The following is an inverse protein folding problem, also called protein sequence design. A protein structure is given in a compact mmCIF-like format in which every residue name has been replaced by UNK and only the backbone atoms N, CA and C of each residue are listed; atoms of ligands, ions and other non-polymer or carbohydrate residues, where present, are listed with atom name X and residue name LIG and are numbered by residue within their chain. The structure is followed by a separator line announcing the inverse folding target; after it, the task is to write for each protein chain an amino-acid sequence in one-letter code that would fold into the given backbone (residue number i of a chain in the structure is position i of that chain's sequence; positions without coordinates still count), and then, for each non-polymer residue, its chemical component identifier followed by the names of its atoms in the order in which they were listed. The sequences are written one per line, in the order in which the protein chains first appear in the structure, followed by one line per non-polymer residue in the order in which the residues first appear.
data_IF_113957746562
#
_entry.id   IF_113957746562
#
_cell.length_a   1.000
_cell.length_b   1.000
_cell.length_c   1.000
_cell.angle_alpha   90.00
_cell.angle_beta   90.00
_cell.angle_gamma   90.00
#
_symmetry.space_group_name_H-M   'P 1'
#
loop_
_entity.id
_entity.type
_entity.pdbx_description
1 polymer ?
#
# COMPACT_ATOMS: atom_id res chain seq x y z
N UNK A 1 17.01 -20.04 7.37
CA UNK A 1 17.02 -19.08 8.71
C UNK A 1 15.59 -18.52 8.67
N UNK A 2 14.70 -18.67 9.59
CA UNK A 2 13.58 -18.18 10.06
C UNK A 2 13.43 -17.05 10.64
N UNK A 3 13.63 -16.06 10.21
CA UNK A 3 13.70 -14.75 11.12
C UNK A 3 12.58 -14.87 12.15
N UNK A 4 13.02 -14.75 13.48
CA UNK A 4 11.85 -15.14 14.58
C UNK A 4 11.52 -13.44 14.48
N UNK A 5 10.31 -12.96 13.80
CA UNK A 5 8.99 -12.28 13.17
C UNK A 5 8.70 -12.10 14.57
N UNK A 6 8.68 -10.87 15.43
CA UNK A 6 8.11 -10.69 16.59
C UNK A 6 6.33 -10.61 16.22
N UNK A 7 5.63 -10.26 16.92
CA UNK A 7 4.26 -10.75 16.90
C UNK A 7 3.86 -9.33 16.84
N UNK A 8 4.42 -8.02 17.32
CA UNK A 8 4.11 -6.45 17.01
C UNK A 8 5.12 -5.96 16.16
N UNK A 9 4.53 -4.93 15.61
CA UNK A 9 5.29 -3.85 14.81
C UNK A 9 5.08 -2.71 14.89
N UNK A 10 5.98 -1.44 14.09
CA UNK A 10 6.31 -0.34 14.38
C UNK A 10 4.92 -0.09 13.29
N UNK A 11 3.67 0.80 13.16
CA UNK A 11 3.14 1.40 12.23
C UNK A 11 2.52 2.87 12.11
N UNK A 12 2.00 3.38 11.16
CA UNK A 12 1.87 4.56 11.25
C UNK A 12 0.20 4.22 10.89
N UNK A 13 -0.54 4.63 11.33
CA UNK A 13 -1.89 3.89 11.05
C UNK A 13 -2.92 5.53 11.23
N UNK A 14 -3.82 5.07 9.46
CA UNK A 14 -4.68 6.47 9.35
C UNK A 14 -6.24 5.96 10.08
N UNK A 15 -6.41 6.82 11.21
CA UNK A 15 -7.63 6.29 12.23
C UNK A 15 -9.11 7.28 11.80
N UNK A 16 -8.92 8.22 10.28
CA UNK A 16 -10.43 8.55 9.27
C UNK A 16 -9.47 9.75 8.82
N UNK A 17 -10.71 10.28 7.79
CA UNK A 17 -10.39 10.85 7.29
C UNK A 17 -9.71 12.29 7.97
N UNK A 18 -9.21 13.21 7.70
CA UNK A 18 -8.69 14.88 7.77
C UNK A 18 -7.03 14.96 7.62
N UNK A 19 -6.87 15.92 8.66
CA UNK A 19 -5.50 16.79 8.64
C UNK A 19 -4.55 15.37 9.13
N UNK A 20 -3.66 15.78 9.62
CA UNK A 20 -2.32 15.12 10.57
C UNK A 20 -2.67 14.64 11.22
N UNK A 21 -3.55 15.14 12.38
CA UNK A 21 -4.01 14.67 13.41
C UNK A 21 -4.77 13.10 13.07
N UNK A 22 -4.79 12.61 12.09
CA UNK A 22 -5.55 11.16 12.00
C UNK A 22 -4.60 10.48 11.40
N UNK A 23 -3.13 10.69 11.51
CA UNK A 23 -2.30 9.63 11.47
C UNK A 23 -1.60 9.68 12.84
N UNK A 24 -1.85 8.30 13.60
CA UNK A 24 -1.16 7.57 15.35
C UNK A 24 -0.07 7.07 14.49
N UNK A 25 1.14 7.01 15.68
CA UNK A 25 1.95 6.35 15.59
C UNK A 25 1.80 5.12 16.77
N UNK A 26 2.19 3.73 16.29
CA UNK A 26 1.42 2.46 17.20
C UNK A 26 2.96 1.80 17.04
N UNK A 27 3.47 1.57 18.75
CA UNK A 27 4.69 1.26 18.69
C UNK A 27 4.20 -0.59 18.92
N UNK A 28 3.26 -1.26 19.14
CA UNK A 28 2.82 -2.64 19.06
C UNK A 28 1.47 -3.29 18.44
N UNK A 29 1.59 -2.36 17.12
CA UNK A 29 0.53 -3.18 15.97
C UNK A 29 0.51 -4.27 15.33
N UNK A 30 -0.50 -5.34 15.24
CA UNK A 30 -0.21 -6.73 15.39
C UNK A 30 0.53 -6.87 13.71
N UNK A 31 1.92 -7.75 13.62
CA UNK A 31 2.51 -7.70 12.57
C UNK A 31 1.21 -9.00 11.76
N UNK A 32 0.88 -8.69 10.40
CA UNK A 32 -0.41 -9.45 9.69
C UNK A 32 0.25 -10.94 9.34
N UNK A 33 -0.76 -12.04 9.20
CA UNK A 33 -0.52 -13.07 9.01
C UNK A 33 -0.44 -13.39 7.75
N UNK A 34 0.09 -13.72 6.24
CA UNK A 34 -0.60 -13.89 4.86
C UNK A 34 -1.12 -14.67 4.63
N UNK A 35 -2.37 -14.76 4.36
CA UNK A 35 -2.95 -15.89 3.55
C UNK A 35 -2.35 -16.87 2.74
N UNK A 36 -2.72 -17.50 2.02
CA UNK A 36 -2.42 -19.06 1.30
C UNK A 36 -1.48 -18.62 0.64
N UNK A 37 -1.94 -17.38 -0.74
CA UNK A 37 -1.75 -16.78 -1.93
C UNK A 37 -1.37 -15.41 -1.74
N UNK A 38 -0.33 -15.17 -0.01
CA UNK A 38 0.18 -13.83 -0.25
C UNK A 38 1.33 -14.09 0.51
N UNK A 39 2.46 -12.95 0.95
CA UNK A 39 3.23 -12.51 1.04
C UNK A 39 3.58 -11.90 2.15
N UNK A 40 4.55 -12.35 3.13
CA UNK A 40 4.58 -11.13 4.26
C UNK A 40 6.29 -10.26 3.72
N UNK A 41 5.75 -9.03 3.47
CA UNK A 41 6.88 -8.77 3.24
C UNK A 41 7.56 -7.41 4.55
N UNK A 42 8.91 -7.86 4.90
CA UNK A 42 9.58 -6.84 5.95
C UNK A 42 9.85 -5.31 4.91
N UNK A 43 9.46 -4.55 5.14
CA UNK A 43 9.33 -3.35 4.56
C UNK A 43 10.59 -2.67 4.87
N UNK A 44 11.44 -2.03 3.43
CA UNK A 44 12.80 -1.53 3.89
C UNK A 44 12.99 -0.13 3.86
N UNK A 45 11.99 0.46 3.05
CA UNK A 45 11.39 2.13 2.43
C UNK A 45 9.97 2.02 2.15
N UNK A 46 9.33 2.92 1.98
CA UNK A 46 8.03 3.29 1.73
C UNK A 46 8.31 5.08 1.27
N UNK A 47 7.57 5.23 -0.40
CA UNK A 47 7.38 6.70 -0.55
C UNK A 47 6.37 7.21 -0.35
N UNK A 48 6.66 8.44 -0.32
CA UNK A 48 5.07 8.95 -0.11
C UNK A 48 4.84 9.85 -0.95
N UNK A 49 2.85 9.56 -1.53
CA UNK A 49 2.97 9.94 -2.74
C UNK A 49 1.55 10.68 -2.56
N UNK A 50 0.98 11.99 -3.20
CA UNK A 50 -0.41 12.12 -3.46
C UNK A 50 -1.19 11.84 -3.38
N UNK A 51 -1.47 10.28 -3.43
CA UNK A 51 -2.15 9.10 -3.19
C UNK A 51 -2.71 8.98 -2.48
N UNK A 52 -1.49 8.76 -1.22
CA UNK A 52 -1.63 8.95 0.40
C UNK A 52 -2.41 10.07 0.80
N UNK A 53 -2.08 11.04 0.15
CA UNK A 53 -2.38 12.72 1.03
C UNK A 53 -3.94 12.37 0.57
N UNK A 54 -4.65 12.05 -1.17
CA UNK A 54 -5.92 12.39 -1.11
C UNK A 54 -6.42 11.27 -0.73
N UNK A 55 -6.33 10.48 -0.20
CA UNK A 55 -6.91 9.04 0.50
C UNK A 55 -7.03 9.59 1.92
N UNK A 56 -6.22 9.78 2.44
CA UNK A 56 -6.02 10.48 3.84
C UNK A 56 -7.60 12.13 3.79
N UNK A 57 -7.11 12.47 2.87
CA UNK A 57 -8.29 13.94 3.14
C UNK A 57 -9.54 13.62 2.28
N UNK A 58 -9.73 12.15 1.88
CA UNK A 58 -11.08 11.82 1.20
C UNK A 58 -11.44 12.76 -0.25
N UNK A 59 -10.10 13.06 -0.72
CA UNK A 59 -10.45 13.80 -2.03
C UNK A 59 -11.05 13.22 -3.37
N UNK A 60 -10.93 11.62 -3.20
CA UNK A 60 -11.37 10.81 -4.21
C UNK A 60 -13.14 10.67 -4.13
N UNK A 61 -13.44 11.19 -2.93
CA UNK A 61 -14.95 11.16 -2.94
C UNK A 61 -15.30 11.99 -4.48
N UNK A 62 -16.75 11.24 -4.46
CA UNK A 62 -17.25 11.71 -5.97
C UNK A 62 -18.19 13.01 -5.37
N UNK A 63 -18.15 13.24 -4.25
CA UNK A 63 -18.84 14.77 -3.80
C UNK A 63 -17.82 15.96 -3.61
N UNK A 64 -16.16 15.81 -4.35
CA UNK A 64 -15.53 16.34 -4.14
C UNK A 64 -15.42 16.73 -4.99
N UNK A 65 -15.46 18.42 -5.72
CA UNK A 65 -15.21 18.94 -6.95
C UNK A 65 -13.80 19.87 -6.93
N UNK A 66 -13.46 20.48 -5.71
CA UNK A 66 -12.30 21.06 -5.30
C UNK A 66 -10.96 20.42 -6.60
N UNK A 67 -10.21 21.32 -6.57
CA UNK A 67 -9.00 20.92 -7.24
C UNK A 67 -7.70 20.56 -6.09
N UNK A 68 -7.13 20.02 -6.37
CA UNK A 68 -6.06 19.23 -5.27
C UNK A 68 -4.98 20.12 -4.64
N UNK A 69 -5.23 21.16 -4.65
CA UNK A 69 -4.53 22.62 -4.37
C UNK A 69 -5.29 23.50 -2.57
N UNK A 70 -3.82 23.36 -1.83
CA UNK A 70 -4.43 23.65 -0.48
C UNK A 70 -5.14 23.90 0.24
N UNK A 71 -5.62 24.94 0.67
CA UNK A 71 -7.11 24.19 1.47
C UNK A 71 -8.13 23.03 0.84
N UNK A 72 -8.13 23.09 0.04
CA UNK A 72 -8.92 21.48 -0.29
C UNK A 72 -8.74 19.98 0.14
N UNK A 73 -7.45 20.24 0.81
CA UNK A 73 -6.53 19.15 1.25
C UNK A 73 -7.19 18.85 2.75
N UNK A 74 -8.37 20.18 3.71
CA UNK A 74 -8.52 20.01 5.01
C UNK A 74 -9.84 19.32 5.10
N UNK A 75 -10.70 18.32 5.17
CA UNK A 75 -12.26 17.52 5.31
C UNK A 75 -12.87 17.68 4.16
N UNK A 76 -12.74 16.64 3.38
CA UNK A 76 -14.01 16.37 2.62
C UNK A 76 -14.53 15.25 2.86
N UNK A 77 -15.98 15.59 3.45
CA UNK A 77 -17.09 14.50 3.63
C UNK A 77 -17.57 13.63 2.98
N UNK A 78 -17.05 12.44 2.74
CA UNK A 78 -17.38 11.95 1.69
C UNK A 78 -16.92 10.15 2.26
N UNK A 79 -18.04 9.63 2.23
CA UNK A 79 -17.39 8.12 3.04
C UNK A 79 -17.01 7.03 1.76
N UNK A 80 -17.13 7.67 0.74
CA UNK A 80 -16.48 6.85 -0.76
C UNK A 80 -14.95 7.24 -0.60
N UNK A 81 -14.01 7.34 -0.08
CA UNK A 81 -13.05 8.48 -0.41
C UNK A 81 -11.60 7.23 -0.86
N UNK A 82 -11.89 6.78 -1.22
CA UNK A 82 -10.99 5.63 -1.61
C UNK A 82 -10.89 5.93 -3.18
N UNK A 83 -9.42 5.72 -4.09
CA UNK A 83 -9.17 5.73 -5.28
C UNK A 83 -10.08 4.55 -6.24
N UNK A 84 -10.59 3.79 -5.63
CA UNK A 84 -11.68 2.44 -6.45
C UNK A 84 -13.17 3.07 -5.74
N UNK A 85 -13.38 3.93 -5.42
CA UNK A 85 -14.80 4.55 -5.15
C UNK A 85 -15.95 3.49 -3.92
N UNK A 86 -14.69 3.02 -3.28
CA UNK A 86 -15.26 2.53 -1.64
C UNK A 86 -14.85 2.89 -0.45
N UNK A 87 -15.73 3.14 0.85
CA UNK A 87 -15.00 3.61 1.80
C UNK A 87 -14.03 3.45 2.12
N UNK A 88 -13.06 4.24 2.92
CA UNK A 88 -12.34 3.84 3.64
C UNK A 88 -11.91 2.93 5.02
N UNK A 89 -11.77 1.67 4.86
CA UNK A 89 -12.04 0.73 6.11
C UNK A 89 -10.94 1.46 7.10
N UNK A 90 -11.45 1.64 8.19
CA UNK A 90 -10.46 2.89 9.24
C UNK A 90 -10.40 1.58 10.73
N UNK A 91 -9.08 1.07 11.50
CA UNK A 91 -8.22 1.98 11.04
C UNK A 91 -7.16 1.48 9.72
N UNK A 92 -6.24 2.45 9.31
CA UNK A 92 -5.58 2.01 7.38
C UNK A 92 -4.73 2.11 8.10
N UNK A 93 -3.30 1.36 7.68
CA UNK A 93 -1.92 1.40 7.20
C UNK A 93 -2.31 2.35 6.11
N UNK A 94 -1.53 3.31 6.09
CA UNK A 94 -1.45 3.85 4.11
C UNK A 94 0.65 3.75 3.37
N UNK A 95 0.32 4.17 2.67
CA UNK A 95 1.62 3.66 2.04
C UNK A 95 1.65 3.49 0.76
N UNK A 96 1.54 3.87 -0.54
CA UNK A 96 1.63 3.33 -1.77
C UNK A 96 2.50 2.41 -2.36
N UNK A 97 4.01 3.41 -2.17
CA UNK A 97 5.53 2.81 -2.74
C UNK A 97 6.23 1.75 -2.01
N UNK A 98 5.60 0.65 -1.54
CA UNK A 98 6.76 0.29 -0.65
C UNK A 98 7.47 -0.90 -1.60
N UNK A 99 8.92 -0.76 -0.63
CA UNK A 99 9.82 -1.97 -1.42
C UNK A 99 10.82 -2.64 0.23
N UNK A 100 10.65 -3.82 -0.22
CA UNK A 100 11.06 -4.35 0.95
C UNK A 100 11.85 -6.16 0.65
N UNK A 101 11.67 -6.72 1.80
CA UNK A 101 12.38 -7.94 1.52
C UNK A 101 10.89 -9.22 1.49
N UNK A 102 10.91 -10.26 0.97
CA UNK A 102 9.91 -11.17 1.24
C UNK A 102 10.38 -11.97 2.30
N UNK A 103 9.77 -12.00 3.68
CA UNK A 103 10.47 -13.01 5.26
C UNK A 103 9.32 -14.23 4.72
N UNK A 104 8.11 -14.11 4.77
CA UNK A 104 7.50 -15.46 4.75
C UNK A 104 6.36 -15.44 3.35
N UNK A 105 5.87 -16.70 3.09
CA UNK A 105 5.71 -17.19 1.92
C UNK A 105 4.07 -17.68 2.27
N UNK A 106 3.17 -17.49 2.15
CA UNK A 106 1.99 -18.42 2.31
C UNK A 106 1.78 -20.12 1.19
N UNK A 107 1.26 -20.83 1.80
CA UNK A 107 1.02 -22.38 1.23
C UNK A 107 1.08 -22.35 -0.63
N UNK A 108 0.29 -21.73 -1.11
CA UNK A 108 0.24 -21.58 -2.14
C UNK A 108 0.18 -20.76 -3.02
N UNK A 109 1.27 -19.34 -2.72
CA UNK A 109 2.29 -18.50 -2.84
C UNK A 109 3.35 -18.87 -3.29
N UNK A 110 4.04 -17.94 -4.40
CA UNK A 110 5.65 -18.97 -4.94
C UNK A 110 6.61 -18.51 -4.25
N UNK A 111 6.90 -19.99 -3.98
CA UNK A 111 8.25 -19.93 -2.69
C UNK A 111 9.49 -19.69 -3.17
N UNK A 112 9.90 -19.48 -3.99
CA UNK A 112 10.60 -18.99 -4.71
C UNK A 112 10.91 -17.41 -4.21
N UNK A 113 9.74 -16.65 -4.14
CA UNK A 113 10.12 -15.26 -3.55
C UNK A 113 10.55 -15.11 -2.22
N UNK A 114 10.71 -16.40 -1.28
CA UNK A 114 11.60 -16.14 0.08
C UNK A 114 12.66 -15.37 -0.03
N UNK A 115 12.93 -14.34 0.57
CA UNK A 115 14.10 -13.82 1.20
C UNK A 115 14.63 -12.56 -0.85
N UNK A 116 14.05 -12.72 -1.78
CA UNK A 116 13.90 -11.98 -2.38
C UNK A 116 13.94 -9.89 -1.87
N UNK A 117 14.15 -9.61 -2.39
CA UNK A 117 14.35 -8.06 -2.42
C UNK A 117 13.40 -7.69 -3.70
N UNK A 118 12.25 -6.70 -3.45
CA UNK A 118 10.76 -6.77 -4.45
C UNK A 118 10.51 -5.46 -3.44
N UNK A 119 10.15 -4.65 -5.11
CA UNK A 119 8.47 -3.72 -4.92
C UNK A 119 7.65 -4.53 -5.19
N UNK A 120 6.38 -3.90 -4.71
CA UNK A 120 5.02 -4.22 -4.72
C UNK A 120 4.50 -3.29 -5.70
N UNK A 121 3.81 -3.96 -6.27
CA UNK A 121 2.54 -3.35 -7.37
C UNK A 121 1.19 -3.08 -6.70
N UNK A 122 1.18 -1.86 -6.79
CA UNK A 122 0.07 -1.36 -5.80
C UNK A 122 -1.11 -1.36 -6.27
N UNK A 123 -1.49 -1.77 -7.30
CA UNK A 123 -2.63 -2.37 -7.78
C UNK A 123 -3.27 -3.62 -7.31
N UNK A 124 -4.41 -3.19 -7.15
CA UNK A 124 -5.28 -4.87 -6.25
C UNK A 124 -6.27 -5.02 -7.35
N UNK A 125 -5.80 -6.16 -7.82
CA UNK A 125 -6.60 -6.80 -9.12
C UNK A 125 -7.23 -8.35 -8.99
N UNK A 126 -8.77 -8.05 -9.66
CA UNK A 126 -9.03 -9.45 -10.03
C UNK A 126 -8.34 -10.12 -11.22
N UNK A 127 -7.47 -10.71 -10.91
CA UNK A 127 -6.54 -11.74 -11.83
C UNK A 127 -7.60 -13.09 -12.81
N UNK A 128 -8.72 -12.88 -12.14
CA UNK A 128 -9.38 -13.63 -13.15
C UNK A 128 -10.44 -12.84 -14.01
N UNK A 129 -10.03 -11.41 -13.86
CA UNK A 129 -10.92 -10.32 -14.95
C UNK A 129 -10.21 -9.91 -15.18
N UNK A 130 -9.95 -10.03 -16.85
CA UNK A 130 -8.48 -9.04 -17.41
C UNK A 130 -8.97 -7.31 -17.32
N UNK A 131 -10.01 -7.01 -17.13
CA UNK A 131 -10.42 -5.86 -17.37
C UNK A 131 -10.75 -5.18 -15.81
N UNK A 132 -10.57 -5.93 -14.81
CA UNK A 132 -10.46 -5.55 -13.22
C UNK A 132 -11.27 -4.85 -12.78
N UNK A 133 -12.93 -5.26 -13.30
CA UNK A 133 -14.16 -4.57 -13.19
C UNK A 133 -14.36 -4.23 -12.06
N UNK A 134 -14.11 -5.59 -10.76
CA UNK A 134 -14.91 -6.06 -9.53
C UNK A 134 -13.83 -5.73 -8.44
N UNK A 135 -12.72 -5.48 -8.95
CA UNK A 135 -11.86 -5.37 -7.87
C UNK A 135 -10.38 -3.78 -7.80
N UNK A 136 -11.20 -3.28 -8.66
CA UNK A 136 -10.36 -1.89 -8.76
C UNK A 136 -9.71 -1.27 -7.09
N UNK A 137 -8.68 -1.12 -7.11
CA UNK A 137 -8.34 -0.75 -5.69
C UNK A 137 -6.66 -0.67 -5.57
N UNK A 138 -6.45 -0.09 -4.27
CA UNK A 138 -5.19 0.28 -4.04
C UNK A 138 -4.55 0.39 -2.71
N UNK A 139 -2.89 -0.60 -3.44
CA UNK A 139 -2.40 -1.28 -1.94
C UNK A 139 -2.38 0.75 -0.80
N UNK A 140 -2.69 0.52 0.26
CA UNK A 140 -2.24 1.76 1.26
C UNK A 140 -3.63 2.11 1.40
N UNK A 141 -4.66 1.92 0.44
CA UNK A 141 -5.81 2.78 0.04
C UNK A 141 -7.31 1.62 0.92
N UNK A 142 -7.57 0.75 -0.10
CA UNK A 142 -8.68 -0.40 0.21
C UNK A 142 -7.82 -1.59 0.78
N UNK A 143 -6.64 -1.62 1.22
CA UNK A 143 -6.02 -3.09 1.71
C UNK A 143 -4.99 -2.17 2.59
N UNK A 144 -4.18 -2.72 3.60
CA UNK A 144 -3.12 -2.18 4.42
C UNK A 144 -2.11 -1.99 3.72
N UNK A 145 -1.19 -0.72 3.42
CA UNK A 145 0.26 -0.36 2.47
C UNK A 145 1.59 -0.62 3.74
N UNK A 146 2.17 0.44 3.09
CA UNK A 146 3.93 0.10 3.50
C UNK A 146 4.11 0.89 4.67
N UNK A 147 3.54 1.68 5.01
CA UNK A 147 4.00 2.46 6.47
C UNK A 147 3.83 1.65 7.94
N UNK A 148 4.94 0.79 7.56
CA UNK A 148 4.54 0.10 8.59
C UNK A 148 6.11 -0.55 8.84
N UNK A 149 6.48 -1.25 9.59
CA UNK A 149 7.85 -2.32 9.24
C UNK A 149 7.72 -3.82 8.45
N UNK A 150 6.29 -3.96 8.23
CA UNK A 150 5.70 -5.20 7.54
C UNK A 150 4.59 -5.43 7.25
N UNK A 151 4.15 -5.84 6.22
CA UNK A 151 3.24 -5.59 5.55
C UNK A 151 3.03 -7.14 4.88
N UNK A 152 1.64 -7.33 3.93
CA UNK A 152 1.19 -8.51 3.49
C UNK A 152 0.28 -8.05 2.11
N UNK A 153 0.51 -8.89 0.97
CA UNK A 153 0.41 -8.62 -0.83
C UNK A 153 0.37 -10.00 -1.20
N UNK A 154 -0.50 -9.86 -2.15
CA UNK A 154 -0.39 -11.23 -3.27
C UNK A 154 0.94 -11.65 -3.50
N UNK A 155 1.23 -12.54 -3.60
CA UNK A 155 2.92 -12.82 -4.20
C UNK A 155 2.68 -12.02 -5.47
N UNK A 156 1.06 -12.17 -6.66
CA UNK A 156 1.60 -12.09 -7.95
C UNK A 156 1.73 -10.43 -7.78
N UNK A 157 1.59 -9.39 -6.97
CA UNK A 157 2.27 -8.11 -6.99
C UNK A 157 3.49 -7.80 -6.60
N UNK A 158 4.42 -8.68 -6.21
CA UNK A 158 5.34 -9.02 -5.83
C UNK A 158 6.70 -9.23 -7.06
N UNK A 159 7.02 -7.70 -7.58
CA UNK A 159 8.46 -7.85 -8.26
C UNK A 159 9.94 -7.84 -7.77
N UNK A 160 10.30 -9.30 -7.62
CA UNK A 160 11.99 -9.55 -7.35
C UNK A 160 13.03 -8.03 -8.04
N UNK A 161 13.47 -7.03 -7.67
CA UNK A 161 14.57 -6.58 -7.77
C UNK A 161 16.12 -7.06 -7.50
N UNK A 162 16.60 -6.87 -8.30
CA UNK A 162 18.21 -7.14 -8.58
C UNK A 162 18.63 -5.78 -9.26
N UNK A 163 19.13 -4.15 -8.85
CA UNK A 163 19.40 -3.45 -8.97
C UNK A 163 20.48 -3.09 -7.74
N UNK A 164 21.38 -2.53 -8.07
CA UNK A 164 22.48 -1.03 -7.22
C UNK A 164 21.39 -0.31 -6.62
N UNK A 165 20.94 0.36 -6.92
CA UNK A 165 19.56 1.11 -6.22
C UNK A 165 19.10 0.94 -4.64
N UNK A 166 19.32 2.05 -3.71
CA UNK A 166 19.17 1.78 -2.68
C UNK A 166 17.64 1.44 -2.31
N UNK A 167 17.17 1.06 -0.89
CA UNK A 167 15.60 0.80 -1.07
C UNK A 167 14.75 2.20 -1.23
N UNK A 168 15.09 3.35 -0.85
CA UNK A 168 14.12 4.54 -0.39
C UNK A 168 14.39 4.87 -2.16
N UNK A 169 15.53 5.11 -3.10
CA UNK A 169 15.26 4.96 -4.79
C UNK A 169 14.14 4.31 -4.89
N UNK A 170 14.20 3.05 -5.03
CA UNK A 170 13.51 2.03 -5.17
C UNK A 170 11.77 2.68 -5.14
N UNK A 171 11.86 2.56 -3.80
CA UNK A 171 10.51 3.28 -3.20
C UNK A 171 9.90 4.10 -4.18
N UNK A 172 10.43 5.18 -4.87
CA UNK A 172 9.76 6.20 -5.49
C UNK A 172 9.29 6.06 -7.01
N UNK A 173 9.35 4.35 -7.23
CA UNK A 173 8.81 4.24 -8.80
C UNK A 173 7.59 3.45 -8.54
N UNK A 174 6.87 2.40 -7.47
CA UNK A 174 6.07 2.17 -8.10
C UNK A 174 4.78 2.87 -8.58
N UNK A 175 4.16 3.31 -7.77
CA UNK A 175 3.38 4.26 -8.13
C UNK A 175 3.43 5.48 -9.34
N UNK A 176 4.20 6.27 -9.12
CA UNK A 176 4.41 7.53 -10.36
C UNK A 176 5.15 6.75 -11.79
N UNK A 177 5.71 5.41 -11.96
CA UNK A 177 6.16 5.13 -12.80
C UNK A 177 5.15 4.52 -13.48
N UNK A 178 4.49 3.49 -12.89
CA UNK A 178 3.52 2.76 -13.30
C UNK A 178 2.31 3.56 -13.68
N UNK A 179 1.96 4.75 -13.51
CA UNK A 179 1.02 5.58 -13.73
C UNK A 179 1.68 6.62 -15.06
N UNK A 180 2.70 6.99 -15.16
CA UNK A 180 3.47 7.40 -16.58
C UNK A 180 3.43 6.44 -17.58
N UNK A 181 3.94 5.04 -17.03
CA UNK A 181 3.53 3.81 -18.16
C UNK A 181 2.36 3.64 -19.09
N UNK A 182 1.35 3.70 -18.22
CA UNK A 182 0.25 3.99 -18.64
C UNK A 182 -0.17 4.94 -19.28
N UNK A 183 -0.02 6.17 -18.78
CA UNK A 183 -0.10 7.52 -20.11
C UNK A 183 0.49 7.44 -21.18
N UNK A 184 1.45 6.58 -21.41
CA UNK A 184 2.43 6.36 -22.72
C UNK A 184 2.19 5.05 -23.81
N UNK A 185 1.48 4.49 -23.05
CA UNK A 185 0.64 3.15 -23.81
C UNK A 185 -0.75 3.21 -23.98
#
# INVERSE_FOLDING_TARGET
MTDNISKTMHAVVLTGHGGLDKLEFHREWPVPEPPSDEVLIRVAACGLNNTDVNTRSAWYSKGNSDATTGDALVGAEGEDGTWGGASVSFPRIQGADAVGTVVRVGESAEQSLIGQRAMIDGWLRDWDDPLNRSKAGYFGSECDGGYAQYTKVSHRQVHPVDATMSDAELATFACSYVTAENMLN
#
